data_IF_438380120661
#
_entry.id   IF_438380120661
#
_cell.length_a   1.000
_cell.length_b   1.000
_cell.length_c   1.000
_cell.angle_alpha   90.00
_cell.angle_beta   90.00
_cell.angle_gamma   90.00
#
_symmetry.space_group_name_H-M   'P 1'
#
loop_
_entity.id
_entity.type
_entity.pdbx_description
1 polymer ?
#
# COMPACT_ATOMS: atom_id res chain seq x y z
N UNK A 1 2.56 -7.21 2.55
CA UNK A 1 2.28 -6.18 2.37
C UNK A 1 1.87 -5.05 4.29
N UNK A 2 0.92 -5.34 4.31
CA UNK A 2 0.31 -4.65 5.79
C UNK A 2 1.33 -4.67 6.69
N UNK A 3 1.36 -5.91 7.16
CA UNK A 3 2.75 -6.17 8.40
C UNK A 3 4.09 -5.57 7.91
N UNK A 4 4.42 -5.72 6.56
CA UNK A 4 5.62 -4.86 6.21
C UNK A 4 5.60 -3.38 6.68
N UNK A 5 4.56 -2.87 5.88
CA UNK A 5 4.15 -1.40 6.12
C UNK A 5 3.86 -0.76 7.35
N UNK A 6 3.71 -1.67 8.14
CA UNK A 6 3.50 -0.82 9.76
C UNK A 6 4.98 -0.90 10.37
N UNK A 7 5.71 -2.54 9.71
CA UNK A 7 7.18 -2.47 10.34
C UNK A 7 8.34 -1.40 10.10
N UNK A 8 8.07 -0.98 9.13
CA UNK A 8 8.83 -0.19 8.23
C UNK A 8 8.10 1.13 9.12
N UNK A 9 6.99 1.38 9.21
CA UNK A 9 6.71 3.28 9.83
C UNK A 9 6.99 2.62 11.43
N UNK A 10 7.00 2.19 12.28
CA UNK A 10 7.64 1.61 13.46
C UNK A 10 9.25 1.95 13.21
N UNK A 11 10.17 1.49 12.66
CA UNK A 11 11.68 1.56 12.49
C UNK A 11 12.01 2.96 11.79
N UNK A 12 11.09 3.05 10.98
CA UNK A 12 11.28 4.94 10.28
C UNK A 12 11.20 6.18 11.57
N UNK A 13 10.23 5.05 12.76
CA UNK A 13 9.89 6.34 13.70
C UNK A 13 8.46 7.19 13.49
N UNK A 14 7.73 6.84 12.80
CA UNK A 14 6.78 7.92 11.86
C UNK A 14 5.56 7.13 12.86
N UNK A 15 5.71 5.75 13.26
CA UNK A 15 4.58 5.67 14.38
C UNK A 15 5.08 5.47 15.58
N UNK A 16 4.44 5.15 16.81
CA UNK A 16 5.16 4.57 18.00
C UNK A 16 4.24 3.34 18.38
N UNK A 17 4.30 3.06 19.34
CA UNK A 17 3.88 1.46 20.12
C UNK A 17 3.04 2.43 21.35
N UNK A 18 1.66 2.05 22.34
CA UNK A 18 0.56 0.91 21.39
C UNK A 18 0.13 2.11 20.56
N UNK A 19 -0.43 1.36 19.30
CA UNK A 19 -0.73 1.91 18.45
C UNK A 19 -2.24 1.00 18.09
N UNK A 20 -3.25 1.15 17.65
CA UNK A 20 -4.87 0.95 16.32
C UNK A 20 -4.24 1.56 15.43
N UNK A 21 -5.23 0.49 14.47
CA UNK A 21 -4.71 0.91 13.05
C UNK A 21 -6.09 0.27 12.34
N UNK A 22 -6.51 1.30 11.18
CA UNK A 22 -7.20 1.06 10.59
C UNK A 22 -6.97 1.33 9.13
N UNK A 23 -7.95 0.09 8.47
CA UNK A 23 -7.57 -0.32 6.93
C UNK A 23 -8.24 -0.05 6.06
N UNK A 24 -8.19 0.65 5.24
CA UNK A 24 -9.48 0.76 4.19
C UNK A 24 -8.73 0.56 2.77
N UNK A 25 -9.21 -0.62 2.21
CA UNK A 25 -9.09 -1.05 0.62
C UNK A 25 -10.12 -0.42 -0.68
N UNK A 26 -9.47 -0.72 -1.51
CA UNK A 26 -9.98 -0.33 -2.79
C UNK A 26 -11.11 -1.24 -2.70
N UNK A 27 -12.65 -1.25 -3.01
CA UNK A 27 -13.42 -1.82 -3.29
C UNK A 27 -13.21 -2.97 -4.50
N UNK A 28 -12.88 -3.86 -4.67
CA UNK A 28 -13.03 -5.08 -5.68
C UNK A 28 -13.81 -6.37 -6.03
N UNK A 29 -13.94 -6.66 -6.94
CA UNK A 29 -15.66 -7.96 -7.44
C UNK A 29 -14.76 -8.78 -6.29
N UNK A 30 -13.00 -9.06 -6.23
CA UNK A 30 -12.45 -10.43 -6.00
C UNK A 30 -12.43 -10.20 -4.09
N UNK A 31 -13.00 -8.93 -3.76
CA UNK A 31 -12.87 -8.56 -2.22
C UNK A 31 -14.45 -8.91 -1.57
N UNK A 32 -14.81 -9.99 -1.90
CA UNK A 32 -15.75 -10.01 -0.57
C UNK A 32 -15.94 -10.34 0.85
N UNK A 33 -17.02 -10.30 1.74
CA UNK A 33 -17.34 -10.08 3.32
C UNK A 33 -16.23 -11.35 3.99
N UNK A 34 -16.06 -12.22 3.47
CA UNK A 34 -15.57 -13.42 3.84
C UNK A 34 -14.32 -13.43 3.80
N UNK A 35 -13.74 -12.52 2.52
CA UNK A 35 -12.39 -12.45 2.34
C UNK A 35 -11.94 -11.43 2.90
N UNK A 36 -12.23 -10.36 2.91
CA UNK A 36 -11.82 -9.29 4.31
C UNK A 36 -11.91 -9.56 5.58
N UNK A 37 -12.60 -11.07 6.18
CA UNK A 37 -12.59 -10.88 7.53
C UNK A 37 -11.31 -11.84 7.36
N UNK A 38 -11.37 -12.76 6.90
CA UNK A 38 -9.75 -13.56 6.52
C UNK A 38 -8.89 -12.70 7.02
N UNK A 39 -8.73 -11.54 6.06
CA UNK A 39 -7.36 -10.89 5.98
C UNK A 39 -7.18 -10.21 7.52
N UNK A 40 -8.31 -9.70 7.74
CA UNK A 40 -8.23 -9.09 8.83
C UNK A 40 -7.76 -10.21 9.90
N UNK A 41 -8.52 -11.31 10.19
CA UNK A 41 -7.69 -11.99 10.83
C UNK A 41 -6.52 -12.59 10.85
N UNK A 42 -5.94 -12.91 9.70
CA UNK A 42 -4.69 -13.47 9.42
C UNK A 42 -3.72 -11.47 9.76
N UNK A 43 -4.24 -10.68 9.64
CA UNK A 43 -3.26 -9.17 9.73
C UNK A 43 -3.08 -9.21 11.18
N UNK A 44 -4.41 -9.09 11.75
CA UNK A 44 -4.25 -9.33 13.71
C UNK A 44 -3.72 -10.13 14.23
N UNK A 45 -3.71 -11.43 13.64
CA UNK A 45 -2.96 -12.53 14.37
C UNK A 45 -1.00 -12.23 13.97
N UNK A 46 -1.14 -11.65 12.94
CA UNK A 46 0.24 -10.90 12.45
C UNK A 46 0.96 -9.99 13.30
N UNK A 47 0.41 -9.20 13.91
CA UNK A 47 0.21 -7.87 14.37
C UNK A 47 0.52 -8.29 15.94
N UNK A 48 -0.37 -8.92 16.48
CA UNK A 48 -0.11 -9.78 17.86
C UNK A 48 0.97 -10.09 17.79
N UNK A 49 1.53 -11.50 17.65
CA UNK A 49 2.42 -11.83 17.44
C UNK A 49 4.12 -11.34 17.39
N UNK A 50 3.94 -10.64 16.56
CA UNK A 50 5.31 -9.54 16.60
C UNK A 50 5.51 -8.55 17.56
N UNK A 51 4.13 -7.90 17.62
CA UNK A 51 4.37 -6.42 18.40
C UNK A 51 3.46 -6.84 19.90
N UNK A 52 3.35 -7.73 20.36
CA UNK A 52 3.19 -8.34 21.97
C UNK A 52 1.78 -7.75 22.34
N UNK A 53 0.57 -7.85 20.98
CA UNK A 53 -0.88 -7.45 21.33
C UNK A 53 -0.91 -5.36 21.41
N UNK A 54 0.91 -4.96 20.87
CA UNK A 54 1.03 -3.10 21.11
C UNK A 54 0.12 -2.60 19.97
N UNK A 55 0.48 -3.54 19.13
CA UNK A 55 -0.09 -3.33 17.51
C UNK A 55 -1.54 -3.52 17.84
N UNK A 56 -2.68 -3.00 17.18
CA UNK A 56 -4.24 -4.03 16.78
C UNK A 56 -4.22 -3.20 15.83
N UNK A 57 -5.21 -4.45 14.92
CA UNK A 57 -6.01 -4.03 13.62
C UNK A 57 -7.11 -3.84 14.11
N UNK A 58 -8.06 -2.59 14.55
CA UNK A 58 -8.82 -2.27 14.79
C UNK A 58 -10.27 -2.49 13.71
N UNK A 59 -10.27 -2.28 12.15
CA UNK A 59 -11.16 -2.51 11.07
C UNK A 59 -10.57 -2.24 10.18
N UNK A 60 -10.84 -3.63 9.01
CA UNK A 60 -10.03 -3.40 8.11
C UNK A 60 -11.59 -3.83 7.03
N UNK A 61 -11.38 -2.86 6.50
CA UNK A 61 -12.76 -2.84 5.29
C UNK A 61 -12.65 -1.98 3.66
N UNK A 62 -13.39 -2.29 3.08
CA UNK A 62 -13.32 -1.74 1.45
C UNK A 62 -14.01 -0.74 1.52
N UNK A 63 -14.09 -0.06 0.03
CA UNK A 63 -14.64 1.56 0.25
C UNK A 63 -14.41 1.78 -1.23
N UNK A 64 -15.56 2.28 -2.00
CA UNK A 64 -15.71 2.48 -3.70
C UNK A 64 -14.53 3.54 -3.92
N UNK A 65 -13.57 3.81 -4.82
CA UNK A 65 -12.94 4.73 -5.24
C UNK A 65 -13.87 5.83 -5.42
N UNK A 66 -14.80 5.54 -5.66
CA UNK A 66 -15.66 6.66 -7.13
C UNK A 66 -16.28 7.65 -5.82
N UNK A 67 -16.15 7.35 -4.54
CA UNK A 67 -16.48 7.65 -3.08
C UNK A 67 -15.40 8.40 -2.38
N UNK A 68 -14.34 8.30 -2.56
CA UNK A 68 -12.94 8.13 -1.43
C UNK A 68 -12.28 8.89 -2.69
N UNK A 69 -11.40 10.25 -2.11
CA UNK A 69 -10.11 10.79 -2.94
C UNK A 69 -8.85 10.45 -2.28
N UNK A 70 -9.17 9.66 -1.21
CA UNK A 70 -8.17 8.93 -0.33
C UNK A 70 -7.66 7.45 -1.56
N UNK A 71 -8.06 7.12 -1.62
CA UNK A 71 -7.98 5.83 -2.37
C UNK A 71 -8.17 6.30 -4.09
N UNK A 72 -8.61 7.26 -4.01
CA UNK A 72 -8.10 7.71 -6.01
C UNK A 72 -6.69 8.76 -5.55
N UNK A 73 -5.88 8.97 -4.86
CA UNK A 73 -4.84 9.73 -4.60
C UNK A 73 -4.11 8.23 -4.29
N UNK A 74 -4.26 6.93 -3.50
CA UNK A 74 -3.33 6.10 -3.53
C UNK A 74 -3.48 4.84 -4.85
N UNK A 75 -4.38 5.28 -5.67
CA UNK A 75 -4.58 4.65 -7.28
C UNK A 75 -2.98 5.65 -8.03
N UNK A 76 -3.52 6.78 -7.92
CA UNK A 76 -2.46 8.16 -8.62
C UNK A 76 -0.67 7.94 -8.09
N UNK A 77 -0.62 7.70 -6.88
CA UNK A 77 0.45 7.20 -6.00
C UNK A 77 1.13 6.32 -6.92
N UNK A 78 0.03 4.76 -7.21
CA UNK A 78 0.71 3.70 -7.10
C UNK A 78 0.77 3.65 -8.83
N UNK A 79 0.28 3.90 -9.22
CA UNK A 79 0.23 4.39 -10.97
C UNK A 79 1.62 4.91 -11.12
N UNK A 80 1.56 6.62 -10.67
CA UNK A 80 2.95 7.22 -10.92
C UNK A 80 4.13 6.41 -10.54
N UNK A 81 4.59 5.57 -9.45
CA UNK A 81 5.36 4.55 -8.96
C UNK A 81 5.16 3.34 -9.85
N UNK A 82 4.48 2.98 -10.30
CA UNK A 82 4.65 2.45 -11.39
C UNK A 82 4.88 2.34 -12.73
N UNK A 83 4.64 3.37 -13.30
CA UNK A 83 4.90 4.29 -14.38
C UNK A 83 6.71 4.51 -14.67
N UNK A 84 7.11 5.03 -13.08
CA UNK A 84 8.35 5.24 -13.33
C UNK A 84 9.61 4.03 -13.19
N UNK A 85 9.19 2.70 -12.70
CA UNK A 85 9.82 1.85 -12.23
C UNK A 85 9.51 0.59 -13.57
N UNK A 86 8.41 1.15 -14.12
CA UNK A 86 8.13 -0.36 -14.87
C UNK A 86 8.23 0.74 -16.56
N UNK A 87 8.76 1.95 -16.86
CA UNK A 87 9.10 2.07 -18.30
C UNK A 87 9.70 1.74 -18.88
N UNK A 88 9.59 1.59 -20.04
CA UNK A 88 9.56 1.02 -21.41
C UNK A 88 9.48 1.78 -22.19
N UNK A 89 9.93 2.24 -23.32
CA UNK A 89 10.26 3.06 -24.44
C UNK A 89 9.87 4.86 -24.54
N UNK A 90 9.04 5.22 -25.99
CA UNK A 90 8.99 6.56 -25.63
C UNK A 90 7.96 7.25 -24.60
N UNK A 91 9.04 8.32 -23.72
CA UNK A 91 8.46 9.16 -22.61
C UNK A 91 6.77 9.66 -23.39
N UNK A 92 5.59 9.87 -22.74
CA UNK A 92 4.71 10.53 -23.23
C UNK A 92 4.22 11.41 -22.11
N UNK A 93 3.07 12.05 -22.21
CA UNK A 93 2.44 12.75 -20.88
C UNK A 93 1.94 12.30 -19.72
N UNK A 94 1.99 10.88 -19.90
CA UNK A 94 1.20 10.25 -18.09
C UNK A 94 2.81 9.84 -17.47
N UNK A 95 3.78 9.99 -18.34
CA UNK A 95 5.14 9.98 -17.06
C UNK A 95 5.63 11.39 -16.94
N UNK A 96 4.95 12.37 -17.97
CA UNK A 96 5.13 13.64 -17.15
C UNK A 96 4.39 13.82 -15.80
N UNK A 97 3.06 13.15 -16.15
CA UNK A 97 2.46 13.33 -14.70
C UNK A 97 2.91 12.44 -13.89
N UNK A 98 3.50 11.43 -13.84
CA UNK A 98 3.85 10.55 -12.64
C UNK A 98 5.23 11.14 -12.06
N UNK A 99 5.93 12.02 -13.25
CA UNK A 99 7.29 12.67 -12.31
C UNK A 99 6.73 14.08 -11.39
N UNK A 100 6.02 14.56 -12.19
CA UNK A 100 4.92 15.59 -11.02
C UNK A 100 4.64 15.01 -9.64
N UNK A 101 3.59 13.70 -9.82
CA UNK A 101 3.15 13.34 -9.04
C UNK A 101 4.37 13.20 -7.92
N UNK A 102 5.60 12.44 -8.18
CA UNK A 102 6.65 12.18 -7.00
C UNK A 102 7.37 13.39 -6.71
N UNK A 103 7.46 14.82 -7.63
CA UNK A 103 8.05 15.86 -7.33
C UNK A 103 7.29 16.45 -6.07
N UNK A 104 5.80 16.58 -6.47
CA UNK A 104 4.64 17.65 -5.31
C UNK A 104 4.32 16.83 -4.30
N UNK A 105 4.69 15.66 -3.99
CA UNK A 105 4.85 14.78 -2.76
C UNK A 105 5.98 14.11 -2.25
N UNK A 106 6.98 14.97 -2.75
CA UNK A 106 8.53 14.60 -2.32
C UNK A 106 8.78 12.60 -2.19
N UNK A 107 7.78 12.56 -2.95
CA UNK A 107 8.16 10.86 -3.04
C UNK A 107 10.00 10.21 -3.54
N UNK A 108 10.15 9.51 -2.33
CA UNK A 108 11.79 8.79 -2.87
C UNK A 108 11.36 7.34 -2.64
N UNK A 109 11.77 7.39 -4.22
CA UNK A 109 12.10 5.79 -4.82
C UNK A 109 13.05 5.30 -4.51
N UNK A 110 13.29 4.59 -3.90
CA UNK A 110 14.54 3.37 -3.36
C UNK A 110 14.58 2.18 -4.10
N UNK A 111 15.50 2.15 -4.74
CA UNK A 111 15.49 0.84 -5.83
C UNK A 111 16.37 -0.06 -4.84
N UNK A 112 15.61 -1.19 -4.30
CA UNK A 112 16.38 -2.20 -3.35
C UNK A 112 15.50 -3.73 -3.80
N UNK A 113 16.75 -4.37 -3.74
CA UNK A 113 16.36 -5.75 -3.47
C UNK A 113 15.88 -6.30 -2.20
N UNK A 114 14.70 -6.68 -2.34
CA UNK A 114 13.98 -7.50 -1.10
C UNK A 114 13.78 -8.70 -1.09
N UNK A 115 15.12 -9.36 -0.21
CA UNK A 115 14.66 -10.82 -0.33
C UNK A 115 13.20 -11.55 0.12
N UNK A 116 12.43 -11.49 -0.32
CA UNK A 116 11.26 -12.83 -0.39
C UNK A 116 10.32 -12.02 -1.04
N UNK A 117 10.23 -10.83 -1.90
CA UNK A 117 9.58 -10.37 -2.36
C UNK A 117 9.69 -10.62 -4.10
N UNK A 118 8.83 -11.53 -4.83
CA UNK A 118 8.67 -11.66 -6.32
C UNK A 118 8.28 -10.30 -6.75
N UNK A 119 9.75 -10.13 -7.04
CA UNK A 119 9.72 -8.60 -8.25
C UNK A 119 9.29 -9.15 -9.75
N UNK A 120 7.97 -8.47 -9.91
CA UNK A 120 7.29 -8.04 -10.83
C UNK A 120 5.77 -8.58 -10.58
N UNK A 121 4.69 -7.12 -10.24
CA UNK A 121 3.77 -7.14 -11.00
C UNK A 121 3.72 -6.35 -12.12
N UNK A 122 4.27 -7.31 -13.44
CA UNK A 122 4.12 -7.05 -14.69
C UNK A 122 2.96 -7.02 -15.10
N UNK A 123 1.87 -6.08 -15.25
CA UNK A 123 0.39 -6.24 -15.85
C UNK A 123 0.98 -5.85 -17.18
N UNK A 124 0.54 -7.26 -18.02
CA UNK A 124 0.57 -7.14 -19.68
C UNK A 124 -0.86 -6.76 -19.39
N UNK A 125 -0.68 -5.65 -20.05
CA UNK A 125 -1.89 -5.63 -20.27
C UNK A 125 -1.98 -5.74 -22.37
#
# INVERSE_FOLDING_TARGET
MLARGAAHELESGRIDLPREMEVTVDEEQSLDSFVISDLRDRVGETFKKRYDDKLQLTSLQTASSKNSALIQLSDVIAGAIGRILNHEGERNFKDDMADLVVQMLDLKIEEGDIDGLDSAARFNV
#
